data_IF_752560197691
#
_entry.id   IF_752560197691
#
_cell.length_a   1.000
_cell.length_b   1.000
_cell.length_c   1.000
_cell.angle_alpha   90.00
_cell.angle_beta   90.00
_cell.angle_gamma   90.00
#
_symmetry.space_group_name_H-M   'P 1'
#
loop_
_entity.id
_entity.type
_entity.pdbx_description
1 polymer ?
#
# COMPACT_ATOMS: atom_id res chain seq x y z
N UNK A 1 -32.06 1.87 75.17
CA UNK A 1 -31.77 1.98 73.99
C UNK A 1 -32.55 2.62 72.06
N UNK A 2 -31.62 3.26 71.99
CA UNK A 2 -32.69 3.46 70.49
C UNK A 2 -31.64 3.27 69.51
N UNK A 3 -31.42 2.21 68.78
CA UNK A 3 -30.60 2.31 67.51
C UNK A 3 -30.99 3.64 66.30
N UNK A 4 -30.32 4.44 65.78
CA UNK A 4 -30.79 5.66 64.90
C UNK A 4 -30.29 5.28 63.82
N UNK A 5 -30.66 4.06 63.19
CA UNK A 5 -30.12 3.76 61.74
C UNK A 5 -31.56 4.10 60.62
N UNK A 6 -30.29 4.40 59.66
CA UNK A 6 -31.23 5.02 58.25
C UNK A 6 -30.68 6.85 58.69
N UNK A 7 -30.41 7.52 58.00
CA UNK A 7 -30.22 8.49 57.00
C UNK A 7 -28.87 9.07 56.73
N UNK A 8 -27.32 8.13 55.97
CA UNK A 8 -26.57 8.70 55.85
C UNK A 8 -25.30 7.40 54.48
N UNK A 9 -25.96 6.59 54.58
CA UNK A 9 -25.34 5.94 52.80
C UNK A 9 -26.01 6.18 51.67
N UNK A 10 -27.18 7.17 51.45
CA UNK A 10 -27.44 7.22 49.82
C UNK A 10 -26.68 8.52 49.38
N UNK A 11 -26.18 9.35 50.25
CA UNK A 11 -25.73 10.86 49.29
C UNK A 11 -24.53 10.37 48.95
N UNK A 12 -23.59 9.70 49.52
CA UNK A 12 -21.84 9.42 49.65
C UNK A 12 -22.07 8.52 48.93
N UNK A 13 -22.76 7.48 48.63
CA UNK A 13 -22.25 6.43 47.35
C UNK A 13 -22.98 7.29 45.98
N UNK A 14 -24.49 8.23 45.79
CA UNK A 14 -24.83 9.12 44.99
C UNK A 14 -23.09 9.60 44.32
N UNK A 15 -22.37 10.57 45.41
CA UNK A 15 -21.58 11.31 44.87
C UNK A 15 -20.16 10.61 44.14
N UNK A 16 -20.37 9.41 45.10
CA UNK A 16 -18.87 7.93 44.43
C UNK A 16 -19.20 7.84 42.97
N UNK A 17 -20.20 7.61 42.73
CA UNK A 17 -21.09 7.37 41.36
C UNK A 17 -20.78 8.28 40.24
N UNK A 18 -21.31 9.32 40.69
CA UNK A 18 -20.59 10.55 39.88
C UNK A 18 -19.45 10.81 39.21
N UNK A 19 -18.10 10.53 40.41
CA UNK A 19 -17.43 10.82 40.37
C UNK A 19 -16.57 9.50 39.47
N UNK A 20 -16.86 8.70 39.63
CA UNK A 20 -16.49 7.51 38.83
C UNK A 20 -16.96 7.53 37.29
N UNK A 21 -18.37 8.21 37.33
CA UNK A 21 -18.77 8.30 35.65
C UNK A 21 -17.65 9.66 35.31
N UNK A 22 -17.46 10.84 35.72
CA UNK A 22 -16.90 11.94 35.40
C UNK A 22 -15.17 11.18 35.29
N UNK A 23 -15.11 10.15 35.81
CA UNK A 23 -13.63 9.62 35.64
C UNK A 23 -13.44 9.01 34.58
N UNK A 24 -14.46 8.38 34.31
CA UNK A 24 -14.62 6.92 33.21
C UNK A 24 -14.80 7.81 31.40
N UNK A 25 -15.52 9.03 31.73
CA UNK A 25 -15.78 10.42 30.81
C UNK A 25 -14.47 10.90 30.29
N UNK A 26 -13.34 11.46 31.37
CA UNK A 26 -12.53 12.01 30.63
C UNK A 26 -11.25 10.80 30.59
N UNK A 27 -11.24 9.66 30.84
CA UNK A 27 -10.81 8.56 30.60
C UNK A 27 -10.63 8.35 29.06
N UNK A 28 -11.91 8.06 28.40
CA UNK A 28 -12.68 7.81 27.46
C UNK A 28 -12.31 9.16 26.24
N UNK A 29 -12.40 10.19 26.53
CA UNK A 29 -12.33 11.76 25.88
C UNK A 29 -10.88 11.23 26.00
N UNK A 30 -9.36 11.03 26.87
CA UNK A 30 -8.05 11.07 27.00
C UNK A 30 -7.51 10.17 25.64
N UNK A 31 -8.52 8.81 26.04
CA UNK A 31 -8.10 7.52 24.63
C UNK A 31 -8.76 8.12 23.25
N UNK A 32 -9.74 8.75 23.16
CA UNK A 32 -10.02 9.14 22.24
C UNK A 32 -8.76 10.38 21.46
N UNK A 33 -8.45 11.17 22.23
CA UNK A 33 -7.48 12.39 21.29
C UNK A 33 -6.05 11.77 21.51
N UNK A 34 -5.65 10.68 22.51
CA UNK A 34 -4.30 10.24 21.99
C UNK A 34 -4.36 9.39 20.64
N UNK A 35 -5.72 8.48 20.17
CA UNK A 35 -5.94 8.05 18.77
C UNK A 35 -6.14 8.89 18.02
N UNK A 36 -7.00 10.10 18.02
CA UNK A 36 -6.31 11.17 16.98
C UNK A 36 -5.10 11.64 16.61
N UNK A 37 -4.14 11.44 17.81
CA UNK A 37 -2.76 12.07 17.38
C UNK A 37 -1.97 11.35 16.54
N UNK A 38 -2.47 9.89 17.08
CA UNK A 38 -1.82 8.53 16.68
C UNK A 38 -2.38 8.43 14.94
N UNK A 39 -3.41 8.10 14.47
CA UNK A 39 -4.17 8.60 13.56
C UNK A 39 -3.62 9.70 12.61
N UNK A 40 -3.37 10.69 12.96
CA UNK A 40 -2.53 11.59 12.37
C UNK A 40 -1.48 12.03 11.95
N UNK A 41 -0.68 11.17 13.11
CA UNK A 41 1.09 10.97 12.23
C UNK A 41 1.00 9.54 11.69
N UNK A 42 0.31 8.72 11.73
CA UNK A 42 0.21 7.51 10.81
C UNK A 42 -0.69 8.12 9.52
N UNK A 43 -1.33 9.38 9.24
CA UNK A 43 -1.54 9.83 7.56
C UNK A 43 -0.45 10.51 7.09
N UNK A 44 -0.20 11.44 8.41
CA UNK A 44 1.65 12.13 7.59
C UNK A 44 2.27 11.48 7.03
N UNK A 45 2.76 10.21 8.00
CA UNK A 45 3.86 9.00 7.45
C UNK A 45 3.98 8.60 6.03
N UNK A 46 2.48 8.41 5.78
CA UNK A 46 1.47 7.66 4.50
C UNK A 46 1.87 8.63 3.03
N UNK A 47 1.16 9.90 3.70
CA UNK A 47 1.27 11.32 2.92
C UNK A 47 2.82 11.05 2.11
N UNK A 48 3.76 11.37 2.94
CA UNK A 48 5.13 11.62 2.86
C UNK A 48 5.73 10.60 2.06
N UNK A 49 5.38 8.95 2.34
CA UNK A 49 5.73 7.88 1.62
C UNK A 49 4.73 8.03 0.23
N UNK A 50 3.89 8.26 0.05
CA UNK A 50 3.28 8.88 -1.66
C UNK A 50 3.84 10.04 -2.07
N UNK A 51 4.12 10.70 -1.71
CA UNK A 51 4.91 11.81 -2.14
C UNK A 51 6.23 11.63 -2.76
N UNK A 52 7.00 11.11 -1.54
CA UNK A 52 8.59 10.81 -2.32
C UNK A 52 8.56 9.25 -3.04
N UNK A 53 7.78 8.62 -3.19
CA UNK A 53 7.16 7.32 -4.40
C UNK A 53 6.58 8.34 -5.92
N UNK A 54 6.17 9.44 -5.70
CA UNK A 54 5.56 9.83 -6.73
C UNK A 54 6.16 10.49 -7.49
N UNK A 55 7.66 11.20 -6.93
CA UNK A 55 8.18 11.60 -7.26
C UNK A 55 9.28 10.73 -7.96
N UNK A 56 9.74 9.62 -7.23
CA UNK A 56 10.80 8.86 -7.67
C UNK A 56 10.21 8.51 -8.99
N UNK A 57 8.83 7.95 -9.12
CA UNK A 57 7.97 7.76 -10.57
C UNK A 57 7.81 8.43 -11.61
N UNK A 58 8.01 9.66 -11.09
CA UNK A 58 7.95 10.81 -11.84
C UNK A 58 9.64 11.31 -12.61
N UNK A 59 10.55 10.77 -12.07
CA UNK A 59 11.99 11.07 -12.43
C UNK A 59 12.25 9.74 -13.56
N UNK A 60 11.93 8.31 -12.66
CA UNK A 60 12.10 7.34 -13.57
C UNK A 60 11.52 6.95 -14.71
N UNK A 61 10.19 6.96 -14.83
CA UNK A 61 9.30 6.53 -15.68
C UNK A 61 9.82 7.35 -17.09
N UNK A 62 10.31 8.60 -17.51
CA UNK A 62 10.90 9.03 -18.79
C UNK A 62 12.06 8.69 -19.12
N UNK A 63 13.22 8.06 -18.20
CA UNK A 63 14.44 6.79 -18.44
C UNK A 63 13.88 5.71 -19.33
N UNK A 64 13.22 5.59 -18.53
CA UNK A 64 12.61 4.06 -18.27
C UNK A 64 12.10 3.73 -20.21
N UNK A 65 11.38 4.77 -20.26
CA UNK A 65 10.48 5.35 -22.03
C UNK A 65 11.81 5.91 -22.52
N UNK A 66 12.38 6.43 -22.53
CA UNK A 66 13.80 6.62 -23.63
C UNK A 66 14.50 5.42 -23.77
N UNK A 67 14.88 4.75 -23.19
CA UNK A 67 15.59 3.15 -23.08
C UNK A 67 15.13 2.56 -23.79
N UNK A 68 13.42 2.30 -23.86
CA UNK A 68 12.71 1.29 -24.13
C UNK A 68 12.67 1.91 -25.43
N UNK A 69 12.65 3.02 -26.03
CA UNK A 69 12.65 3.55 -27.47
C UNK A 69 13.77 3.17 -28.42
N UNK A 70 15.23 3.27 -27.35
CA UNK A 70 16.43 3.47 -28.40
C UNK A 70 16.62 1.70 -28.28
N UNK A 71 16.11 0.99 -27.22
CA UNK A 71 16.27 -0.69 -27.87
C UNK A 71 15.37 -0.98 -28.99
N UNK A 72 14.09 -0.40 -28.93
CA UNK A 72 12.97 -0.91 -30.00
C UNK A 72 13.61 0.06 -31.98
N UNK A 73 14.52 0.84 -31.61
CA UNK A 73 15.35 1.28 -32.59
C UNK A 73 16.18 0.64 -33.19
N UNK A 74 17.11 0.22 -32.32
CA UNK A 74 18.47 -0.86 -32.32
C UNK A 74 17.61 -2.71 -33.03
N UNK A 75 16.56 -2.75 -31.82
CA UNK A 75 16.26 -4.25 -32.47
C UNK A 75 15.60 -3.78 -34.00
N UNK A 76 14.81 -2.85 -34.71
CA UNK A 76 14.37 -3.07 -35.94
C UNK A 76 15.60 -3.02 -36.75
N UNK A 77 16.60 -2.12 -36.51
CA UNK A 77 18.32 -1.86 -37.14
C UNK A 77 18.68 -3.40 -37.68
N UNK A 78 18.34 -3.74 -36.31
CA UNK A 78 19.39 -5.69 -36.54
C UNK A 78 18.43 -6.21 -37.24
N UNK A 79 16.97 -6.20 -37.08
CA UNK A 79 16.26 -6.73 -37.95
C UNK A 79 16.26 -6.80 -39.46
N UNK A 80 16.51 -5.39 -40.12
CA UNK A 80 16.64 -5.05 -41.07
C UNK A 80 18.01 -5.74 -41.73
N UNK A 81 18.81 -5.71 -40.34
CA UNK A 81 20.42 -5.65 -41.22
C UNK A 81 20.64 -7.75 -41.15
N UNK A 82 19.67 -8.25 -40.38
CA UNK A 82 19.43 -9.74 -40.75
C UNK A 82 18.64 -9.95 -41.82
N UNK A 83 17.71 -9.43 -42.09
CA UNK A 83 17.36 -9.25 -43.30
C UNK A 83 17.61 -9.33 -44.67
N UNK A 84 18.44 -8.40 -44.71
CA UNK A 84 19.58 -7.91 -45.69
C UNK A 84 20.56 -8.71 -45.98
N UNK A 85 21.05 -9.49 -45.08
CA UNK A 85 22.33 -10.81 -44.71
C UNK A 85 21.56 -12.44 -45.36
N UNK A 86 20.17 -12.18 -45.30
CA UNK A 86 19.31 -13.58 -45.67
C UNK A 86 18.79 -13.23 -46.87
N UNK A 87 18.62 -12.04 -47.61
CA UNK A 87 18.17 -12.13 -48.72
C UNK A 87 19.66 -11.98 -49.93
N UNK A 88 20.96 -11.81 -49.04
CA UNK A 88 22.10 -11.95 -50.23
C UNK A 88 22.29 -13.58 -50.28
N UNK A 89 21.70 -14.57 -49.04
CA UNK A 89 21.85 -15.87 -49.44
C UNK A 89 20.82 -16.54 -49.63
N UNK A 90 19.54 -15.76 -50.13
CA UNK A 90 18.37 -16.36 -51.03
C UNK A 90 17.58 -16.91 -50.07
N UNK A 91 17.50 -16.57 -48.88
CA UNK A 91 17.02 -16.99 -47.45
C UNK A 91 15.66 -16.36 -47.29
N UNK A 92 14.75 -16.83 -46.77
CA UNK A 92 13.21 -16.25 -46.20
C UNK A 92 13.81 -15.16 -45.19
N UNK A 93 12.72 -14.07 -45.31
CA UNK A 93 12.62 -12.75 -44.21
C UNK A 93 12.49 -13.94 -42.62
N UNK A 94 13.52 -12.64 -41.99
CA UNK A 94 13.23 -13.61 -40.45
C UNK A 94 12.00 -12.65 -40.05
N UNK A 95 10.98 -13.36 -39.51
CA UNK A 95 9.80 -12.18 -39.25
C UNK A 95 9.98 -13.14 -37.38
N UNK A 96 9.66 -12.14 -36.42
CA UNK A 96 9.48 -12.66 -35.05
C UNK A 96 7.95 -12.99 -34.67
N UNK A 97 7.54 -13.86 -33.93
CA UNK A 97 6.11 -13.67 -33.71
C UNK A 97 5.61 -12.75 -32.44
N UNK A 98 6.48 -11.49 -32.34
CA UNK A 98 5.83 -10.72 -31.26
C UNK A 98 6.88 -9.36 -31.97
N UNK A 99 6.92 -8.93 -32.96
CA UNK A 99 6.44 -7.84 -33.57
C UNK A 99 5.80 -7.21 -32.82
N UNK A 100 6.18 -5.82 -32.12
CA UNK A 100 5.00 -5.07 -31.44
C UNK A 100 4.45 -3.83 -32.81
N UNK A 101 4.71 -4.06 -33.56
CA UNK A 101 4.29 -3.37 -35.00
C UNK A 101 2.92 -3.50 -35.21
N UNK A 102 3.12 -5.08 -35.24
CA UNK A 102 1.34 -5.23 -35.46
C UNK A 102 0.44 -5.54 -34.04
N UNK A 103 0.81 -4.81 -33.04
CA UNK A 103 0.57 -4.42 -32.01
C UNK A 103 0.36 -3.02 -30.95
N UNK A 104 1.25 -2.17 -31.60
CA UNK A 104 0.88 -0.77 -31.34
C UNK A 104 -0.31 -0.44 -30.96
N UNK A 105 -1.30 -1.24 -30.26
CA UNK A 105 -2.58 -0.31 -30.05
C UNK A 105 -1.90 0.33 -28.82
N UNK A 106 -1.72 1.68 -29.10
CA UNK A 106 -1.52 2.82 -28.06
C UNK A 106 -2.54 2.76 -26.88
N UNK A 107 -2.61 1.67 -25.74
CA UNK A 107 -3.69 1.48 -24.55
C UNK A 107 -2.71 3.05 -23.93
N UNK A 108 -3.04 4.08 -24.02
CA UNK A 108 -3.23 5.11 -22.71
C UNK A 108 -4.71 4.51 -21.98
N UNK A 109 -4.85 3.34 -21.60
CA UNK A 109 -5.70 2.45 -20.10
C UNK A 109 -4.76 2.26 -19.93
N UNK A 110 -4.52 2.31 -18.63
CA UNK A 110 -4.23 1.81 -17.10
C UNK A 110 -5.75 1.30 -16.59
N UNK A 111 -5.68 0.07 -17.28
CA UNK A 111 -6.76 -0.72 -16.83
C UNK A 111 -6.02 -1.70 -15.43
N UNK A 112 -6.89 -0.89 -14.61
CA UNK A 112 -6.61 -2.09 -13.51
C UNK A 112 -7.06 -2.81 -13.89
N UNK A 113 -6.81 -4.28 -14.49
CA UNK A 113 -7.08 -5.24 -14.15
C UNK A 113 -7.28 -5.53 -12.91
N UNK A 114 -8.75 -5.63 -12.26
CA UNK A 114 -9.15 -6.23 -10.83
C UNK A 114 -8.27 -8.06 -10.58
N UNK A 115 -7.27 -7.59 -10.55
CA UNK A 115 -7.05 -9.14 -9.88
C UNK A 115 -8.10 -9.78 -8.45
N UNK A 116 -8.75 -10.35 -9.18
CA UNK A 116 -9.99 -11.27 -8.10
C UNK A 116 -8.54 -11.92 -7.86
N UNK A 117 -7.92 -11.99 -6.38
CA UNK A 117 -7.50 -12.29 -5.51
C UNK A 117 -8.27 -13.36 -4.77
N UNK A 118 -8.23 -14.55 -5.75
CA UNK A 118 -8.99 -16.40 -5.39
C UNK A 118 -8.40 -15.78 -3.83
N UNK A 119 -9.58 -16.61 -3.17
CA UNK A 119 -8.68 -16.52 -1.30
C UNK A 119 -8.26 -17.91 -1.97
N UNK A 120 -6.72 -17.68 -1.40
CA UNK A 120 -5.89 -18.45 -0.77
C UNK A 120 -5.16 -17.68 0.81
N UNK A 121 -5.99 -17.94 1.63
CA UNK A 121 -5.12 -17.54 2.51
C UNK A 121 -4.17 -18.33 2.60
N UNK A 122 -2.96 -17.75 2.94
CA UNK A 122 -1.66 -17.78 3.82
C UNK A 122 -1.37 -16.88 5.34
N UNK A 123 -1.90 -17.60 6.31
CA UNK A 123 -1.86 -17.04 7.40
C UNK A 123 -0.01 -16.91 7.48
N UNK A 124 0.63 -16.31 7.47
CA UNK A 124 1.64 -16.47 8.06
C UNK A 124 1.96 -16.15 9.26
N UNK A 125 2.52 -17.18 9.94
CA UNK A 125 2.47 -16.98 11.64
C UNK A 125 3.04 -15.89 12.19
N UNK A 126 2.58 -15.23 12.95
CA UNK A 126 3.44 -14.16 13.98
C UNK A 126 4.73 -14.77 14.94
N UNK A 127 6.17 -13.97 14.47
CA UNK A 127 7.38 -14.28 14.90
C UNK A 127 6.92 -14.87 16.48
N UNK A 128 7.50 -15.78 16.80
CA UNK A 128 7.73 -16.54 18.40
C UNK A 128 8.10 -15.14 18.70
N UNK A 129 7.98 -14.38 20.08
CA UNK A 129 8.95 -13.80 20.91
C UNK A 129 9.20 -15.49 21.37
N UNK A 130 10.59 -15.40 21.45
CA UNK A 130 11.28 -15.66 22.27
C UNK A 130 11.74 -15.47 23.67
N UNK A 131 11.37 -15.94 24.87
CA UNK A 131 11.65 -14.90 26.33
C UNK A 131 12.82 -15.32 26.23
N UNK A 132 13.28 -13.92 27.06
CA UNK A 132 14.96 -14.03 27.57
C UNK A 132 14.50 -14.19 29.08
N UNK A 133 15.18 -15.41 29.56
CA UNK A 133 15.42 -15.70 31.61
C UNK A 133 13.86 -16.25 31.87
N UNK A 134 14.63 -17.57 32.03
CA UNK A 134 14.63 -18.23 32.84
C UNK A 134 14.77 -19.81 33.26
#
# INVERSE_FOLDING_TARGET
GRTQAGDMDIKDTSDEIATELRMREAKTFETTEESKRDITIALNIWRRSLEAENKRLKEVLPVVRQRYEVLLKQRKTLKEKINKLRESLDLSTYTTKSDPDDNVRTANSFSLEVLEYSNVSTCSPMPSQVDPHL
#
